data_IF_191670039596
#
_entry.id   IF_191670039596
#
_cell.length_a   1.000
_cell.length_b   1.000
_cell.length_c   1.000
_cell.angle_alpha   90.00
_cell.angle_beta   90.00
_cell.angle_gamma   90.00
#
_symmetry.space_group_name_H-M   'P 1'
#
loop_
_entity.id
_entity.type
_entity.pdbx_description
1 polymer ?
#
# COMPACT_ATOMS: atom_id res chain seq x y z
N UNK A 1 -18.54 3.47 -7.93
CA UNK A 1 -18.23 2.45 -6.88
C UNK A 1 -17.14 1.84 -6.66
N UNK A 2 -16.92 2.58 -5.29
CA UNK A 2 -15.80 1.56 -4.78
C UNK A 2 -16.02 0.18 -4.31
N UNK A 3 -15.10 -0.76 -4.66
CA UNK A 3 -14.86 -2.19 -3.85
C UNK A 3 -14.15 -2.23 -3.08
N UNK A 4 -14.19 -2.36 -1.58
CA UNK A 4 -13.34 -2.40 -0.71
C UNK A 4 -12.91 -3.74 -0.31
N UNK A 5 -11.36 -4.09 -0.66
CA UNK A 5 -10.58 -5.61 -0.90
C UNK A 5 -10.28 -5.60 0.72
N UNK A 6 -9.91 -7.15 1.15
CA UNK A 6 -9.48 -6.99 2.76
C UNK A 6 -8.38 -7.65 2.03
N UNK A 7 -7.02 -7.59 2.66
CA UNK A 7 -5.51 -8.53 2.20
C UNK A 7 -5.12 -9.04 3.74
N UNK A 8 -4.85 -10.36 3.67
CA UNK A 8 -3.72 -10.60 5.17
C UNK A 8 -2.15 -10.37 4.05
N UNK A 9 -1.39 -9.17 5.35
CA UNK A 9 -0.43 -9.29 5.34
C UNK A 9 0.35 -9.93 6.58
N UNK A 10 1.98 -10.64 5.96
CA UNK A 10 2.89 -10.73 7.45
C UNK A 10 3.16 -9.69 7.71
N UNK A 11 3.31 -9.66 9.18
CA UNK A 11 3.55 -8.85 10.24
C UNK A 11 4.74 -8.03 10.35
N UNK A 12 5.81 -8.64 9.54
CA UNK A 12 7.18 -7.50 8.85
C UNK A 12 6.85 -6.99 7.80
N UNK A 13 5.98 -7.30 6.74
CA UNK A 13 5.58 -6.80 5.47
C UNK A 13 4.72 -5.72 5.85
N UNK A 14 3.82 -5.44 7.72
CA UNK A 14 2.75 -4.65 8.11
C UNK A 14 3.77 -3.58 8.64
N UNK A 15 5.04 -3.84 8.73
CA UNK A 15 5.73 -2.96 9.51
C UNK A 15 6.57 -1.95 8.83
N UNK A 16 7.04 -3.04 7.74
CA UNK A 16 7.99 -1.93 6.35
C UNK A 16 6.51 -1.31 5.67
N UNK A 17 5.66 -1.74 5.92
CA UNK A 17 4.40 -0.67 5.01
C UNK A 17 3.98 0.80 6.33
N UNK A 18 4.21 0.41 7.24
CA UNK A 18 4.08 1.18 8.33
C UNK A 18 4.96 2.45 8.36
N UNK A 19 6.37 2.06 8.30
CA UNK A 19 7.35 2.63 8.68
C UNK A 19 7.25 3.69 7.27
N UNK A 20 7.38 2.86 5.86
CA UNK A 20 6.96 3.93 4.58
C UNK A 20 6.02 4.59 4.62
N UNK A 21 5.10 4.60 5.27
CA UNK A 21 3.90 5.65 5.10
C UNK A 21 4.29 6.60 6.18
N UNK A 22 4.75 6.24 7.39
CA UNK A 22 5.49 7.43 8.35
C UNK A 22 6.08 8.30 7.79
N UNK A 23 7.51 7.63 7.18
CA UNK A 23 8.67 8.69 6.17
C UNK A 23 8.12 9.28 5.45
N UNK A 24 7.07 9.12 4.73
CA UNK A 24 7.18 9.42 3.19
C UNK A 24 5.62 10.31 2.85
N UNK A 25 5.71 11.46 3.19
CA UNK A 25 4.37 12.53 2.60
C UNK A 25 3.37 12.12 1.87
N UNK A 26 3.92 11.49 1.16
CA UNK A 26 3.23 10.96 -0.33
C UNK A 26 2.10 10.18 -0.12
N UNK A 27 2.24 9.25 0.89
CA UNK A 27 1.19 8.12 0.69
C UNK A 27 0.13 8.63 1.87
N UNK A 28 -0.88 8.87 1.92
CA UNK A 28 -2.33 9.32 3.03
C UNK A 28 -2.37 8.51 3.87
N UNK A 29 -2.06 7.01 3.35
CA UNK A 29 -2.60 5.84 4.24
C UNK A 29 -2.26 4.44 4.06
N UNK A 30 -2.10 3.37 4.41
CA UNK A 30 -1.89 2.23 3.78
C UNK A 30 -2.30 1.71 2.32
N UNK A 31 -3.85 2.08 2.27
CA UNK A 31 -4.33 1.46 1.44
C UNK A 31 -3.98 2.14 -0.09
N UNK A 32 -3.35 3.52 -0.11
CA UNK A 32 -3.18 4.49 -1.06
C UNK A 32 -1.77 3.87 -1.46
N UNK A 33 -0.99 3.62 -0.16
CA UNK A 33 0.20 3.06 -0.78
C UNK A 33 0.15 1.72 -1.42
N UNK A 34 -0.44 1.13 -1.06
CA UNK A 34 -0.86 -0.11 -1.09
C UNK A 34 -1.42 -0.15 -2.82
N UNK A 35 -2.42 0.88 -3.07
CA UNK A 35 -3.06 1.19 -4.42
C UNK A 35 -2.03 1.40 -5.64
N UNK A 36 -1.41 2.38 -4.89
CA UNK A 36 -0.10 2.99 -5.93
C UNK A 36 0.89 2.06 -6.63
N UNK A 37 1.20 1.04 -5.06
CA UNK A 37 2.25 0.10 -5.70
C UNK A 37 1.33 -1.13 -6.51
N UNK A 38 -0.12 -1.65 -6.28
CA UNK A 38 -0.65 -2.03 -7.59
C UNK A 38 -0.16 -1.40 -8.64
N UNK A 39 -0.74 0.01 -9.23
CA UNK A 39 -0.74 0.25 -10.23
C UNK A 39 0.30 0.83 -10.57
N UNK A 40 1.62 0.82 -10.46
CA UNK A 40 2.92 0.67 -10.80
C UNK A 40 3.25 -0.70 -10.96
N UNK A 41 3.12 -1.91 -10.72
CA UNK A 41 3.20 -3.16 -10.88
C UNK A 41 2.49 -3.61 -12.45
N UNK A 42 1.33 -3.11 -12.22
CA UNK A 42 0.48 -3.03 -13.49
C UNK A 42 0.78 -2.17 -14.67
N UNK A 43 1.53 -0.69 -14.19
CA UNK A 43 1.81 -0.38 -15.49
C UNK A 43 3.15 -0.88 -15.85
N UNK A 44 4.17 -1.36 -15.39
CA UNK A 44 5.16 -2.45 -15.62
C UNK A 44 5.22 -3.31 -16.37
N UNK A 45 4.07 -3.61 -16.83
CA UNK A 45 3.58 -5.01 -18.64
C UNK A 45 3.82 -4.46 -19.41
#
# INVERSE_FOLDING_TARGET
>A
MGLTVSVYLQEETLAKLREKVRGNVKYRNKSHLIECAIEKYLREE
#
